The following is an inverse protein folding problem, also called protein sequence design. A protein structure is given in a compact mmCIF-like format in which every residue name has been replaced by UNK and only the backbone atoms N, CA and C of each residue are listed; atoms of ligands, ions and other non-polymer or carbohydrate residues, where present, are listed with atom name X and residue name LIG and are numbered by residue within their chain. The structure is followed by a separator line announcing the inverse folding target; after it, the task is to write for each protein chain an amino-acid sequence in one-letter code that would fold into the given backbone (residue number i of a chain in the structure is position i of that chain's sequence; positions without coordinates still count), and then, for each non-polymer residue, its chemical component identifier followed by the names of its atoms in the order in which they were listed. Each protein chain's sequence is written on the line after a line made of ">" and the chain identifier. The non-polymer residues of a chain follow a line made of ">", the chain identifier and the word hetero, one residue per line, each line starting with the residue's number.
data_IF_196518347168
#
_entry.id   IF_196518347168
#
_cell.length_a   1.000
_cell.length_b   1.000
_cell.length_c   1.000
_cell.angle_alpha   90.00
_cell.angle_beta   90.00
_cell.angle_gamma   90.00
#
_symmetry.space_group_name_H-M   'P 1'
#
loop_
_entity.id
_entity.type
_entity.pdbx_description
1 polymer ?
#
# COMPACT_ATOMS: atom_id res chain seq x y z
N UNK A 1 25.41 17.62 9.73
CA UNK A 1 23.89 17.55 9.57
C UNK A 1 22.95 17.17 10.99
N UNK A 2 22.38 18.14 11.59
CA UNK A 2 21.75 18.20 12.88
C UNK A 2 20.38 16.89 12.10
N UNK A 3 19.85 16.35 12.91
CA UNK A 3 18.72 15.06 12.66
C UNK A 3 17.71 15.67 13.97
N UNK A 4 16.76 15.87 13.44
CA UNK A 4 15.56 15.60 14.05
C UNK A 4 15.27 14.47 15.00
N UNK A 5 14.26 14.37 15.81
CA UNK A 5 13.54 12.91 15.84
C UNK A 5 12.66 13.21 16.51
N UNK A 6 11.65 12.03 16.17
CA UNK A 6 10.38 11.81 16.60
C UNK A 6 10.25 11.14 17.11
N UNK A 7 9.64 10.96 18.53
CA UNK A 7 9.43 9.56 19.68
C UNK A 7 7.99 8.53 19.25
N UNK A 8 8.19 7.57 18.83
CA UNK A 8 7.31 6.42 18.71
C UNK A 8 6.77 6.19 20.22
N UNK A 9 7.16 6.09 21.15
CA UNK A 9 7.23 5.47 22.59
C UNK A 9 7.18 6.52 23.70
N UNK A 10 6.15 6.54 24.48
CA UNK A 10 5.10 5.35 24.91
C UNK A 10 4.21 5.42 24.22
N UNK A 11 3.63 4.56 23.71
CA UNK A 11 2.68 4.84 22.96
C UNK A 11 0.80 5.33 23.09
N UNK A 12 0.85 5.42 24.19
CA UNK A 12 0.02 5.82 25.09
C UNK A 12 -0.29 7.07 24.91
N UNK A 13 0.75 7.92 24.77
CA UNK A 13 0.39 9.33 24.80
C UNK A 13 -0.03 9.88 23.51
N UNK A 14 -1.03 8.75 22.52
CA UNK A 14 -1.44 9.34 21.34
C UNK A 14 -3.09 8.33 21.88
N UNK A 15 -2.92 7.91 22.86
CA UNK A 15 -4.67 7.46 22.92
C UNK A 15 -5.49 8.45 23.88
N UNK A 16 -5.25 9.60 23.31
CA UNK A 16 -6.24 10.60 23.45
C UNK A 16 -7.61 10.42 22.68
N UNK A 17 -8.27 11.58 22.71
CA UNK A 17 -9.43 11.87 21.69
C UNK A 17 -8.88 11.32 20.20
N UNK A 18 -10.30 10.84 19.47
CA UNK A 18 -9.91 10.72 17.85
C UNK A 18 -9.81 11.82 17.25
N UNK A 19 -8.73 11.74 16.15
CA UNK A 19 -8.59 13.03 15.10
C UNK A 19 -9.27 12.90 14.64
N UNK A 20 -9.63 13.65 13.75
CA UNK A 20 -10.30 13.93 12.43
C UNK A 20 -9.61 12.86 11.00
N UNK A 21 -10.43 12.58 10.18
CA UNK A 21 -10.15 11.71 8.73
C UNK A 21 -11.09 12.07 8.13
N UNK A 22 -10.54 12.38 7.04
CA UNK A 22 -11.10 12.68 5.40
C UNK A 22 -11.12 11.53 5.25
N UNK A 23 -12.65 10.91 4.18
CA UNK A 23 -12.51 9.67 3.74
C UNK A 23 -12.01 9.73 2.28
N UNK A 24 -10.89 8.82 1.93
CA UNK A 24 -10.49 8.99 0.55
C UNK A 24 -11.57 8.59 -0.27
N UNK A 25 -11.17 9.60 -1.30
CA UNK A 25 -11.88 9.69 -2.22
C UNK A 25 -10.87 9.69 -3.84
N UNK A 26 -11.02 8.50 -4.61
CA UNK A 26 -10.24 8.54 -5.97
C UNK A 26 -10.51 9.89 -7.05
N UNK A 27 -9.47 10.64 -7.40
CA UNK A 27 -9.35 11.85 -8.09
C UNK A 27 -8.99 11.50 -9.31
N UNK A 28 -8.26 10.51 -9.69
CA UNK A 28 -7.41 9.77 -10.98
C UNK A 28 -7.13 8.16 -10.60
N UNK A 29 -6.49 7.84 -11.95
CA UNK A 29 -6.10 6.63 -11.61
C UNK A 29 -5.10 6.18 -13.45
N UNK A 30 -4.48 5.04 -12.95
CA UNK A 30 -3.60 4.49 -14.32
C UNK A 30 -3.50 3.51 -13.97
N UNK A 31 -2.78 2.68 -15.21
CA UNK A 31 -2.73 1.19 -15.26
C UNK A 31 -1.36 0.91 -16.01
N UNK A 32 -0.79 -0.24 -15.54
CA UNK A 32 0.43 -1.01 -16.22
C UNK A 32 -0.52 -2.10 -16.93
N UNK A 33 0.01 -2.68 -17.87
CA UNK A 33 -0.09 -3.78 -18.61
C UNK A 33 0.45 -4.45 -18.03
N UNK A 34 0.40 -6.20 -18.90
CA UNK A 34 1.15 -7.21 -18.77
C UNK A 34 2.90 -7.37 -19.12
N UNK A 35 3.01 -6.15 -19.86
CA UNK A 35 4.09 -5.53 -20.04
C UNK A 35 5.25 -4.72 -19.59
N UNK A 36 4.59 -4.54 -18.17
CA UNK A 36 4.53 -3.34 -17.54
C UNK A 36 4.63 -1.75 -18.28
N UNK A 37 3.83 -1.77 -19.06
CA UNK A 37 3.40 -0.39 -20.07
C UNK A 37 2.23 0.57 -19.46
N UNK A 38 3.07 1.79 -18.74
CA UNK A 38 1.76 3.14 -18.08
C UNK A 38 0.88 2.85 -19.29
N UNK A 39 -0.28 3.47 -18.60
CA UNK A 39 -1.19 4.51 -19.73
C UNK A 39 -2.17 5.08 -18.48
N UNK A 40 -2.61 6.11 -18.83
CA UNK A 40 -3.70 6.80 -18.17
C UNK A 40 -4.87 5.89 -18.00
N UNK A 41 -5.65 6.08 -17.12
CA UNK A 41 -6.74 5.36 -17.04
C UNK A 41 -7.07 3.90 -16.31
N UNK A 42 -8.01 3.18 -16.84
CA UNK A 42 -8.65 1.78 -16.17
C UNK A 42 -8.34 0.88 -16.71
N UNK A 43 -7.65 0.33 -17.78
CA UNK A 43 -7.46 -0.67 -18.45
C UNK A 43 -7.04 -2.13 -17.71
N UNK A 44 -6.47 -1.72 -16.67
CA UNK A 44 -6.00 -2.71 -15.38
C UNK A 44 -6.87 -3.19 -14.85
N UNK A 45 -7.93 -2.86 -14.53
CA UNK A 45 -8.92 -2.83 -13.76
C UNK A 45 -9.43 -4.59 -13.85
N UNK A 46 -9.53 -5.38 -12.56
CA UNK A 46 -9.80 -6.58 -12.43
C UNK A 46 -11.21 -6.47 -11.16
N UNK A 47 -11.86 -7.45 -11.46
CA UNK A 47 -13.44 -7.93 -11.09
C UNK A 47 -13.30 -8.84 -9.96
N UNK A 48 -13.86 -8.91 -9.11
CA UNK A 48 -13.77 -10.19 -7.87
C UNK A 48 -14.56 -11.10 -7.95
N UNK A 49 -14.10 -12.01 -7.83
CA UNK A 49 -14.71 -13.51 -8.73
C UNK A 49 -14.18 -14.81 -7.73
N UNK A 50 -14.98 -15.56 -6.83
CA UNK A 50 -14.13 -16.20 -6.44
C UNK A 50 -13.53 -17.18 -6.63
N UNK A 51 -12.57 -17.66 -5.81
CA UNK A 51 -11.63 -18.66 -6.60
C UNK A 51 -12.36 -20.32 -6.05
N UNK A 52 -12.53 -21.50 -6.66
CA UNK A 52 -12.94 -22.51 -6.59
C UNK A 52 -12.16 -23.11 -5.27
N UNK A 53 -13.14 -23.92 -4.00
CA UNK A 53 -11.95 -24.37 -2.83
C UNK A 53 -12.59 -26.05 -3.28
N UNK A 54 -11.26 -26.51 -2.39
CA UNK A 54 -9.20 -26.33 -2.26
C UNK A 54 -8.61 -25.75 -3.57
N UNK A 55 -8.06 -24.49 -3.24
CA UNK A 55 -7.58 -24.05 -4.63
C UNK A 55 -5.99 -24.19 -4.32
N UNK A 56 -5.20 -24.91 -4.88
CA UNK A 56 -4.25 -24.70 -4.63
C UNK A 56 -3.24 -24.04 -5.32
N UNK A 57 -2.47 -23.07 -4.38
CA UNK A 57 -1.84 -21.99 -4.86
C UNK A 57 -0.44 -21.99 -5.25
N UNK A 58 0.44 -23.33 -5.08
CA UNK A 58 1.48 -23.90 -6.12
C UNK A 58 1.65 -23.87 -7.65
N UNK A 59 0.00 -24.41 -8.11
CA UNK A 59 0.26 -24.40 -9.52
C UNK A 59 0.57 -23.27 -10.60
N UNK A 60 1.82 -23.73 -11.21
CA UNK A 60 2.42 -22.20 -12.21
C UNK A 60 3.62 -21.79 -11.52
N UNK A 61 3.98 -22.33 -10.21
CA UNK A 61 5.15 -21.42 -9.73
C UNK A 61 6.31 -21.14 -10.45
N UNK A 62 7.16 -22.44 -10.73
CA UNK A 62 7.89 -22.97 -12.00
C UNK A 62 7.22 -22.02 -13.16
N UNK A 63 6.80 -21.14 -13.76
CA UNK A 63 6.43 -20.20 -14.86
C UNK A 63 5.94 -19.28 -14.70
N UNK A 64 6.33 -18.65 -12.80
CA UNK A 64 5.93 -17.46 -12.56
C UNK A 64 6.76 -16.35 -13.03
N UNK A 65 5.91 -15.56 -14.38
CA UNK A 65 6.55 -14.32 -14.69
C UNK A 65 6.36 -13.09 -13.48
N UNK A 66 7.54 -13.33 -13.24
CA UNK A 66 8.00 -12.38 -12.18
C UNK A 66 8.62 -10.72 -12.65
N UNK A 67 7.88 -10.03 -12.24
CA UNK A 67 8.25 -8.38 -12.51
C UNK A 67 9.60 -8.00 -11.42
N UNK A 68 10.97 -7.96 -12.26
CA UNK A 68 11.94 -7.25 -12.19
C UNK A 68 11.84 -5.66 -11.57
N UNK A 69 11.70 -5.62 -9.82
CA UNK A 69 11.44 -4.56 -9.22
C UNK A 69 12.77 -3.68 -8.61
N UNK A 70 13.78 -4.01 -9.04
CA UNK A 70 14.83 -3.36 -8.63
C UNK A 70 15.38 -1.82 -9.17
N UNK A 71 14.48 -2.02 -10.04
CA UNK A 71 14.73 -0.48 -10.85
C UNK A 71 13.78 0.74 -9.50
N UNK A 72 14.33 2.14 -9.21
CA UNK A 72 13.84 3.27 -8.89
C UNK A 72 12.34 3.48 -9.93
N UNK A 73 11.54 3.24 -9.44
CA UNK A 73 10.33 3.90 -10.26
C UNK A 73 9.98 5.50 -9.69
N UNK A 74 10.24 5.60 -8.57
CA UNK A 74 10.25 7.24 -8.04
C UNK A 74 8.68 7.38 -7.59
N UNK A 75 8.30 8.47 -8.17
CA UNK A 75 6.78 9.37 -7.72
C UNK A 75 6.01 9.54 -9.62
N UNK A 76 7.02 8.97 -10.39
CA UNK A 76 6.97 9.21 -11.80
C UNK A 76 5.36 9.12 -12.30
N UNK A 77 4.39 7.87 -12.06
CA UNK A 77 3.61 7.56 -12.80
C UNK A 77 2.88 8.15 -11.95
N UNK A 78 2.68 8.16 -10.45
CA UNK A 78 1.74 9.50 -9.99
C UNK A 78 1.81 11.18 -9.91
N UNK A 79 2.94 11.19 -10.30
CA UNK A 79 3.08 12.57 -10.50
C UNK A 79 3.24 13.05 -11.99
N UNK A 80 3.06 11.89 -12.89
CA UNK A 80 2.28 11.97 -14.58
C UNK A 80 0.86 12.24 -14.44
N UNK A 81 0.41 11.27 -13.67
CA UNK A 81 -1.28 11.34 -13.79
C UNK A 81 -1.86 12.13 -12.72
N UNK A 82 -1.43 12.97 -11.34
CA UNK A 82 -1.34 14.20 -11.09
C UNK A 82 -1.45 15.16 -12.48
N UNK A 83 -0.21 15.48 -12.87
CA UNK A 83 0.23 16.08 -13.89
C UNK A 83 -1.08 16.49 -14.77
N UNK A 84 -1.62 14.85 -15.48
CA UNK A 84 -2.60 14.76 -15.98
C UNK A 84 -4.09 15.65 -15.91
N UNK A 85 -3.97 15.03 -14.57
CA UNK A 85 -5.71 15.68 -13.77
C UNK A 85 -5.44 17.03 -13.69
N UNK A 86 -4.66 18.12 -13.40
CA UNK A 86 -4.12 19.40 -13.33
C UNK A 86 -4.40 19.81 -14.76
N UNK A 87 -3.78 19.14 -15.72
CA UNK A 87 -4.33 20.17 -17.37
C UNK A 87 -5.61 19.80 -17.62
N UNK A 88 -6.16 18.78 -16.92
CA UNK A 88 -8.01 18.58 -17.63
C UNK A 88 -8.30 19.53 -16.72
N UNK A 89 -8.39 19.95 -15.38
CA UNK A 89 -9.07 20.41 -14.69
C UNK A 89 -8.66 22.15 -14.58
N UNK A 90 -7.76 22.27 -15.02
CA UNK A 90 -6.78 23.83 -15.26
C UNK A 90 -6.40 23.82 -13.69
N UNK A 91 -6.25 23.05 -12.50
CA UNK A 91 -6.31 23.34 -11.29
C UNK A 91 -4.82 22.41 -10.55
N UNK A 92 -4.43 23.21 -9.61
CA UNK A 92 -3.46 22.22 -8.75
C UNK A 92 -4.35 21.37 -8.52
N UNK A 93 -3.68 20.18 -7.94
CA UNK A 93 -3.88 19.31 -7.05
C UNK A 93 -3.35 20.02 -5.81
N UNK A 94 -4.01 20.30 -4.81
CA UNK A 94 -3.88 20.66 -3.42
C UNK A 94 -3.41 19.49 -2.44
N UNK A 95 -2.57 19.47 -2.44
CA UNK A 95 -2.00 18.59 -0.76
C UNK A 95 -1.20 19.66 0.16
N UNK A 96 -1.01 18.30 0.90
CA UNK A 96 0.33 18.92 1.61
C UNK A 96 1.36 17.88 1.91
N UNK A 97 0.84 16.67 1.71
CA UNK A 97 1.86 15.20 1.04
C UNK A 97 0.99 14.63 0.38
N UNK A 98 2.42 14.52 -0.86
CA UNK A 98 1.91 13.70 -2.19
C UNK A 98 3.13 12.39 -1.59
N UNK A 99 2.45 11.25 -2.06
CA UNK A 99 3.63 9.74 -1.60
C UNK A 99 2.80 8.66 -2.37
N UNK A 100 3.47 7.32 -2.51
CA UNK A 100 2.60 6.05 -2.67
C UNK A 100 2.02 5.64 -1.35
N UNK A 101 1.21 5.06 -1.19
CA UNK A 101 0.32 4.46 -0.43
C UNK A 101 0.83 3.42 1.05
N UNK A 102 2.49 2.79 0.19
CA UNK A 102 2.83 1.81 0.71
C UNK A 102 4.00 2.84 2.07
N UNK A 103 4.51 3.94 1.51
CA UNK A 103 5.15 5.11 2.70
C UNK A 103 4.01 5.12 3.72
N UNK A 104 2.67 5.60 3.75
CA UNK A 104 2.08 5.60 4.84
C UNK A 104 1.29 4.64 5.53
N UNK A 105 1.63 3.75 4.63
CA UNK A 105 1.59 2.05 5.41
C UNK A 105 2.40 2.15 6.76
N UNK A 106 3.89 2.55 6.01
CA UNK A 106 4.81 1.98 7.20
C UNK A 106 4.80 3.34 8.41
N UNK A 107 4.55 4.27 8.07
CA UNK A 107 4.34 5.47 9.13
C UNK A 107 2.60 5.32 9.67
N UNK A 108 1.76 4.89 9.29
CA UNK A 108 0.45 4.45 10.03
C UNK A 108 0.90 3.38 11.38
N UNK A 109 1.56 2.10 10.78
CA UNK A 109 1.65 1.10 11.62
C UNK A 109 2.93 1.11 12.39
N UNK A 110 3.58 1.99 12.19
CA UNK A 110 5.18 2.72 12.88
C UNK A 110 4.67 2.13 14.75
N UNK A 111 3.69 2.67 15.55
CA UNK A 111 3.43 2.38 17.04
C UNK A 111 3.27 1.29 17.12
N UNK A 112 3.11 -0.22 16.22
CA UNK A 112 2.74 -1.48 16.85
C UNK A 112 3.74 -2.46 16.01
N UNK A 113 4.20 -1.69 14.65
CA UNK A 113 5.05 -2.52 13.96
C UNK A 113 7.17 -2.21 14.04
N UNK A 114 7.09 -3.04 15.67
CA UNK A 114 8.70 -2.75 16.27
C UNK A 114 9.77 -3.58 15.09
N UNK A 115 9.16 -4.35 14.34
CA UNK A 115 10.22 -5.48 13.73
C UNK A 115 10.56 -4.90 12.25
N UNK A 116 10.01 -4.13 11.86
CA UNK A 116 10.23 -3.61 10.47
C UNK A 116 10.71 -2.11 10.74
N UNK A 117 11.71 -1.81 9.97
CA UNK A 117 12.59 -0.38 9.27
C UNK A 117 12.30 0.24 8.17
N UNK A 118 12.43 1.47 7.99
CA UNK A 118 12.11 2.06 6.67
C UNK A 118 12.64 2.77 6.72
N UNK A 119 13.24 3.15 4.94
CA UNK A 119 14.10 4.79 5.10
C UNK A 119 13.05 5.35 3.83
N UNK A 120 12.93 6.54 3.81
CA UNK A 120 11.84 7.28 2.13
C UNK A 120 12.85 8.54 2.62
N UNK A 121 12.74 9.08 0.93
CA UNK A 121 13.25 10.33 0.92
C UNK A 121 12.47 11.27 0.62
N UNK A 122 12.16 12.63 1.01
CA UNK A 122 11.36 13.35 0.97
C UNK A 122 11.64 14.65 0.23
N UNK A 123 11.13 15.65 -0.10
CA UNK A 123 11.60 17.11 -0.81
C UNK A 123 10.30 18.16 -0.04
N UNK A 124 10.15 19.48 0.02
CA UNK A 124 9.55 20.17 0.34
C UNK A 124 9.23 20.35 -1.38
N UNK A 125 8.08 20.86 -2.07
CA UNK A 125 8.61 21.79 -3.16
C UNK A 125 6.67 22.52 -3.27
N UNK A 126 6.90 23.87 -3.70
CA UNK A 126 5.66 24.66 -3.53
C UNK A 126 4.45 24.47 -2.37
N UNK A 127 5.46 24.44 -1.53
CA UNK A 127 4.40 24.19 0.01
C UNK A 127 3.85 22.14 0.62
N UNK A 128 4.46 21.55 -0.82
CA UNK A 128 4.09 20.36 -1.13
C UNK A 128 5.44 19.12 -0.51
N UNK A 129 5.09 18.73 0.46
CA UNK A 129 6.32 17.71 0.53
C UNK A 129 5.90 16.55 0.16
N UNK A 130 6.97 15.88 -1.01
CA UNK A 130 6.76 14.90 -1.56
C UNK A 130 7.82 13.47 -1.10
N UNK A 131 7.11 12.12 -0.78
CA UNK A 131 7.96 11.29 -0.28
C UNK A 131 7.84 10.33 -1.07
N UNK A 132 9.15 9.86 -1.40
CA UNK A 132 9.16 8.24 -2.00
C UNK A 132 10.07 7.02 -0.59
N UNK A 133 9.72 5.12 -1.23
CA UNK A 133 10.89 4.80 -0.92
C UNK A 133 12.62 4.98 -0.96
N UNK A 134 13.21 5.28 -0.03
CA UNK A 134 14.39 4.72 -0.30
C UNK A 134 14.68 3.28 -0.84
N UNK A 135 15.17 3.20 -2.27
CA UNK A 135 15.09 2.16 -3.63
C UNK A 135 16.74 1.52 -2.52
N UNK A 136 17.70 2.06 -2.61
CA UNK A 136 18.71 1.63 -1.59
C UNK A 136 18.75 0.09 -0.81
N UNK A 137 18.25 1.43 0.44
CA UNK A 137 17.36 0.46 1.05
C UNK A 137 16.38 -0.59 1.45
N UNK A 138 15.17 -0.09 0.72
CA UNK A 138 14.44 -1.25 0.09
C UNK A 138 15.19 -2.72 -0.85
N UNK A 139 16.26 -2.57 -1.80
CA UNK A 139 17.19 -2.97 -2.38
C UNK A 139 17.55 -4.18 -1.39
N UNK A 140 18.60 -3.65 -0.54
CA UNK A 140 19.26 -3.95 0.35
C UNK A 140 18.52 -4.63 1.88
N UNK A 141 17.55 -4.70 2.17
CA UNK A 141 15.99 -5.63 2.95
C UNK A 141 15.50 -6.64 1.84
N UNK A 142 15.45 -6.17 0.87
CA UNK A 142 15.45 -7.66 -0.11
C UNK A 142 16.50 -8.66 -0.60
N UNK A 143 17.38 -8.49 -0.40
CA UNK A 143 18.81 -9.68 -0.15
C UNK A 143 18.92 -9.90 1.25
N UNK A 144 18.48 -9.28 2.13
CA UNK A 144 18.59 -9.79 3.20
C UNK A 144 17.49 -10.64 3.48
N UNK A 145 16.38 -10.77 3.45
CA UNK A 145 15.08 -11.14 3.10
C UNK A 145 15.42 -13.01 2.45
N UNK A 146 16.04 -12.59 1.37
CA UNK A 146 16.19 -13.86 0.28
C UNK A 146 17.42 -14.87 0.76
N UNK A 147 18.22 -14.14 1.75
CA UNK A 147 19.01 -14.84 2.18
C UNK A 147 18.80 -15.46 3.66
N UNK A 148 17.73 -15.36 3.98
CA UNK A 148 17.04 -15.83 5.80
C UNK A 148 17.34 -17.32 5.04
N UNK A 149 17.51 -18.00 5.82
CA UNK A 149 17.30 -19.65 6.36
C UNK A 149 15.84 -19.46 6.43
N UNK A 150 15.45 -20.33 6.00
CA UNK A 150 13.76 -20.64 6.16
C UNK A 150 14.13 -21.91 7.11
N UNK A 151 13.15 -22.52 8.34
CA UNK A 151 12.75 -23.75 8.94
C UNK A 151 12.99 -24.54 8.27
N UNK A 152 13.56 -25.91 8.64
CA UNK A 152 12.92 -27.18 7.64
C UNK A 152 11.77 -27.28 8.05
N UNK A 153 10.92 -27.37 6.41
CA UNK A 153 9.74 -28.14 6.16
C UNK A 153 8.81 -26.89 5.99
N UNK A 154 9.29 -25.17 5.71
CA UNK A 154 8.58 -24.23 5.84
C UNK A 154 8.52 -23.88 4.09
N UNK A 155 7.86 -23.18 3.26
CA UNK A 155 7.84 -22.73 1.99
C UNK A 155 9.19 -21.86 2.45
N UNK A 156 9.63 -21.64 1.09
CA UNK A 156 10.30 -20.71 0.49
C UNK A 156 9.49 -18.86 0.89
N UNK A 157 10.80 -17.98 0.70
CA UNK A 157 9.81 -16.70 0.83
C UNK A 157 9.26 -16.41 -0.60
N UNK A 158 10.27 -16.99 -1.53
CA UNK A 158 9.46 -16.48 -3.25
C UNK A 158 8.62 -17.52 -3.05
N UNK A 159 8.35 -18.74 -2.54
CA UNK A 159 6.85 -19.30 -2.97
C UNK A 159 5.80 -18.51 -2.25
N UNK A 160 5.99 -18.29 -1.02
CA UNK A 160 5.18 -17.52 -0.13
C UNK A 160 4.66 -16.35 -0.96
N UNK A 161 5.40 -15.24 -1.66
CA UNK A 161 5.20 -14.34 -2.00
C UNK A 161 4.16 -14.56 -3.75
N UNK A 162 4.50 -15.68 -4.11
CA UNK A 162 4.03 -16.02 -5.43
C UNK A 162 2.35 -16.88 -4.99
N UNK A 163 2.38 -17.21 -4.08
CA UNK A 163 0.99 -17.63 -2.86
C UNK A 163 0.29 -16.43 -2.74
N UNK A 164 0.79 -15.21 -2.92
CA UNK A 164 -0.28 -14.01 -3.31
C UNK A 164 -1.06 -13.64 -4.74
N UNK A 165 0.09 -13.69 -5.38
CA UNK A 165 -0.26 -13.69 -6.72
C UNK A 165 -0.65 -14.55 -7.16
N UNK A 166 -0.99 -15.71 -6.95
CA UNK A 166 -1.36 -16.76 -7.14
C UNK A 166 -2.83 -17.10 -6.72
N UNK A 167 -3.30 -16.26 -5.60
CA UNK A 167 -4.58 -16.02 -5.19
C UNK A 167 -5.14 -15.19 -6.06
N UNK A 168 -5.05 -14.14 -5.60
CA UNK A 168 -5.23 -12.89 -6.86
C UNK A 168 -5.55 -13.54 -8.23
N UNK A 169 -4.53 -13.85 -9.45
CA UNK A 169 -5.21 -14.59 -10.19
C UNK A 169 -6.67 -15.43 -9.94
N UNK A 170 -6.42 -16.73 -9.54
CA UNK A 170 -7.49 -17.10 -8.75
C UNK A 170 -9.10 -16.36 -8.59
N UNK A 171 -8.55 -15.28 -7.73
CA UNK A 171 -9.74 -14.63 -6.75
C UNK A 171 -10.00 -13.38 -8.45
N UNK A 172 -10.40 -13.41 -9.47
CA UNK A 172 -10.44 -12.07 -10.19
C UNK A 172 -10.63 -12.63 -11.59
N UNK A 173 -11.70 -11.86 -12.28
CA UNK A 173 -11.97 -11.73 -13.72
C UNK A 173 -11.20 -10.72 -14.57
N UNK A 174 -10.69 -10.21 -15.53
CA UNK A 174 -10.30 -9.58 -16.49
C UNK A 174 -11.37 -8.44 -16.98
N UNK A 175 -12.28 -9.12 -17.21
CA UNK A 175 -13.61 -8.26 -17.60
C UNK A 175 -14.70 -8.45 -16.61
N UNK A 176 -16.06 -8.17 -16.64
CA UNK A 176 -16.86 -8.47 -15.92
C UNK A 176 -17.61 -9.67 -16.10
N UNK A 177 -18.23 -10.29 -15.64
CA UNK A 177 -18.81 -12.01 -15.08
C UNK A 177 -19.69 -12.29 -16.50
N UNK A 178 -20.30 -11.13 -16.83
CA UNK A 178 -21.06 -11.32 -18.54
C UNK A 178 -20.72 -11.57 -19.51
N UNK A 179 -19.36 -10.91 -19.67
CA UNK A 179 -18.41 -11.00 -20.46
C UNK A 179 -17.57 -11.88 -20.49
N UNK A 180 -17.29 -12.59 -19.70
CA UNK A 180 -16.34 -13.73 -19.68
C UNK A 180 -16.81 -14.88 -19.37
N UNK A 181 -16.12 -16.20 -20.44
CA UNK A 181 -16.56 -17.57 -21.07
C UNK A 181 -16.56 -18.46 -19.53
N UNK A 182 -17.30 -19.18 -20.26
CA UNK A 182 -16.92 -20.30 -18.50
C UNK A 182 -15.88 -20.83 -18.84
N UNK A 183 -15.37 -21.12 -20.39
CA UNK A 183 -13.76 -21.73 -20.36
C UNK A 183 -12.19 -20.92 -19.72
N UNK A 184 -12.72 -19.48 -19.72
CA UNK A 184 -12.01 -18.52 -18.81
C UNK A 184 -11.91 -18.57 -17.45
N UNK A 185 -13.07 -18.60 -16.92
CA UNK A 185 -13.23 -18.71 -15.40
C UNK A 185 -12.66 -20.05 -14.77
N UNK A 186 -13.07 -21.17 -15.60
CA UNK A 186 -12.80 -22.49 -15.11
C UNK A 186 -11.24 -22.88 -15.26
N UNK A 187 -10.17 -21.99 -16.62
CA UNK A 187 -8.96 -22.28 -16.74
C UNK A 187 -8.17 -21.46 -15.62
N UNK A 188 -8.89 -20.61 -15.05
CA UNK A 188 -7.75 -19.82 -14.00
C UNK A 188 -6.87 -20.39 -13.37
N UNK A 189 -7.11 -21.70 -13.13
CA UNK A 189 -6.09 -22.55 -11.98
C UNK A 189 -4.97 -22.63 -13.26
N UNK A 190 -4.73 -22.55 -14.05
CA UNK A 190 -3.58 -22.94 -15.67
C UNK A 190 -2.97 -21.33 -16.04
N UNK A 191 -3.82 -20.49 -15.73
CA UNK A 191 -3.24 -19.15 -15.92
C UNK A 191 -1.39 -19.07 -15.77
N UNK A 192 -0.88 -18.86 -16.48
CA UNK A 192 0.46 -18.48 -16.33
C UNK A 192 0.86 -17.19 -15.05
N UNK A 193 0.79 -17.14 -14.13
CA UNK A 193 0.59 -15.69 -13.22
C UNK A 193 1.77 -14.44 -13.57
N UNK A 194 1.47 -13.16 -13.70
CA UNK A 194 2.47 -12.62 -14.01
C UNK A 194 2.02 -11.58 -13.04
N UNK A 195 2.82 -10.51 -11.95
CA UNK A 195 3.05 -9.76 -11.25
C UNK A 195 3.02 -7.89 -12.08
N UNK A 196 2.98 -7.86 -13.42
CA UNK A 196 3.77 -6.98 -14.20
C UNK A 196 2.34 -5.89 -14.25
N UNK A 197 0.96 -6.31 -14.57
CA UNK A 197 -0.12 -5.62 -14.71
C UNK A 197 -0.62 -5.04 -13.33
N UNK A 198 -1.26 -4.09 -13.47
CA UNK A 198 -1.80 -3.05 -11.97
C UNK A 198 -2.43 -2.01 -12.21
N UNK A 199 -3.65 -2.30 -11.46
CA UNK A 199 -4.32 -0.83 -11.60
C UNK A 199 -4.12 -0.03 -10.20
N UNK A 200 -4.26 1.31 -10.60
CA UNK A 200 -3.46 1.89 -9.25
C UNK A 200 -4.46 3.00 -9.41
N UNK A 201 -5.04 2.87 -8.39
CA UNK A 201 -5.84 4.60 -7.77
C UNK A 201 -5.35 5.47 -7.33
N UNK A 202 -5.43 6.99 -7.35
CA UNK A 202 -4.97 8.17 -6.96
C UNK A 202 -6.12 9.24 -6.15
N UNK A 203 -5.91 8.71 -4.96
CA UNK A 203 -6.94 9.16 -4.00
C UNK A 203 -6.80 10.45 -3.50
N UNK A 204 -7.48 10.94 -2.93
CA UNK A 204 -7.54 12.49 -2.56
C UNK A 204 -7.76 12.32 -0.91
N UNK A 205 -7.15 12.54 0.18
CA UNK A 205 -7.45 12.17 2.23
C UNK A 205 -6.94 13.10 3.05
N UNK A 206 -7.09 12.49 4.31
CA UNK A 206 -6.55 13.57 5.21
C UNK A 206 -6.51 13.07 6.40
N UNK A 207 -5.39 12.76 7.38
CA UNK A 207 -5.25 13.22 8.85
C UNK A 207 -4.82 14.26 9.63
N UNK A 208 -5.96 14.34 10.62
CA UNK A 208 -6.03 15.64 11.18
C UNK A 208 -6.09 16.85 10.39
N UNK A 209 -5.15 17.67 10.39
CA UNK A 209 -5.12 18.90 9.42
C UNK A 209 -4.18 19.02 8.41
N UNK A 210 -4.01 17.55 8.20
CA UNK A 210 -2.65 17.20 6.76
C UNK A 210 -3.51 16.89 5.86
N UNK A 211 -3.60 17.60 4.59
CA UNK A 211 -4.77 16.78 3.36
C UNK A 211 -3.67 16.08 2.28
N UNK A 212 -3.63 15.07 1.94
CA UNK A 212 -2.44 13.86 1.32
C UNK A 212 -3.23 13.63 -0.26
N UNK A 213 -2.71 13.30 -0.96
CA UNK A 213 -2.39 12.68 -2.76
C UNK A 213 -1.70 11.28 -2.05
N UNK A 214 -2.54 10.11 -2.53
CA UNK A 214 -2.16 8.62 -2.20
C UNK A 214 -1.96 8.17 -3.46
N UNK A 215 -0.76 8.01 -3.98
CA UNK A 215 -0.82 6.54 -4.99
C UNK A 215 -1.36 5.38 -4.77
N UNK A 216 -2.09 4.18 -4.94
CA UNK A 216 -2.02 2.89 -4.71
C UNK A 216 -2.49 1.99 -5.47
N UNK A 217 -2.03 0.40 -5.80
CA UNK A 217 -2.68 -0.43 -6.18
C UNK A 217 -3.91 -1.06 -5.91
N UNK A 218 -4.74 -1.19 -5.93
CA UNK A 218 -5.95 -1.93 -5.82
C UNK A 218 -6.29 -3.61 -6.54
N UNK A 219 -6.50 -4.38 -6.09
CA UNK A 219 -6.61 -5.91 -6.22
C UNK A 219 -7.13 -6.03 -7.67
N UNK A 220 -8.95 -5.36 -6.90
CA UNK A 220 -10.10 -5.60 -7.51
C UNK A 220 -11.30 -4.87 -7.28
N UNK A 221 -12.63 -4.35 -7.99
CA UNK A 221 -13.52 -4.06 -8.23
C UNK A 221 -14.87 -5.62 -7.89
N UNK A 222 -15.39 -5.06 -7.05
CA UNK A 222 -16.61 -6.11 -6.01
C UNK A 222 -17.66 -6.42 -7.29
N UNK A 223 -17.92 -5.18 -8.13
CA UNK A 223 -18.77 -5.74 -8.91
C UNK A 223 -18.70 -4.50 -10.33
N UNK A 224 -18.58 -3.28 -10.23
CA UNK A 224 -17.83 -2.51 -10.98
C UNK A 224 -17.67 -1.29 -10.99
N UNK A 225 -17.03 -0.46 -11.64
CA UNK A 225 -16.37 1.08 -11.15
C UNK A 225 -18.03 1.82 -11.84
N UNK A 226 -18.22 2.55 -10.92
CA UNK A 226 -19.92 3.30 -10.91
C UNK A 226 -19.31 4.62 -11.71
N UNK A 227 -20.21 5.23 -13.25
CA UNK A 227 -20.28 6.19 -13.42
C UNK A 227 -19.95 7.51 -13.46
N UNK A 228 -20.27 7.69 -12.23
CA UNK A 228 -20.56 8.94 -11.17
C UNK A 228 -19.32 9.20 -10.66
N UNK A 229 -18.67 9.19 -10.68
CA UNK A 229 -17.35 10.13 -9.83
C UNK A 229 -17.71 10.39 -8.10
N UNK A 230 -18.63 10.37 -7.96
CA UNK A 230 -19.46 10.81 -6.08
C UNK A 230 -19.63 9.68 -5.38
N UNK A 231 -19.86 8.52 -6.51
CA UNK A 231 -20.55 7.16 -5.79
C UNK A 231 -19.27 6.22 -5.59
N UNK A 232 -19.75 5.60 -4.00
CA UNK A 232 -18.83 4.54 -3.96
C UNK A 232 -18.03 3.21 -4.73
N UNK A 233 -16.98 3.52 -4.78
CA UNK A 233 -15.98 2.60 -5.58
C UNK A 233 -16.28 1.23 -4.57
N UNK A 234 -16.29 0.28 -5.17
CA UNK A 234 -16.59 -1.05 -4.29
C UNK A 234 -15.20 -1.84 -4.16
N UNK A 235 -13.90 -1.52 -3.47
CA UNK A 235 -12.62 -2.07 -4.11
C UNK A 235 -12.59 -3.10 -3.16
N UNK A 236 -11.82 -4.02 -3.77
CA UNK A 236 -11.36 -5.58 -3.30
C UNK A 236 -10.35 -5.26 -2.65
N UNK A 237 -9.71 -5.31 -1.74
CA UNK A 237 -7.97 -5.84 -1.42
C UNK A 237 -8.51 -7.55 -1.22
N UNK A 238 -6.92 -8.81 -1.72
CA UNK A 238 -6.90 -9.58 -1.61
C UNK A 238 -5.82 -9.96 -1.11
N UNK A 239 -6.04 -10.83 0.30
CA UNK A 239 -4.73 -11.32 0.89
C UNK A 239 -4.86 -12.99 1.29
N UNK A 240 -4.22 -13.40 1.37
CA UNK A 240 -3.98 -14.78 2.29
C UNK A 240 -3.38 -14.89 3.15
N UNK A 241 -3.52 -15.82 3.83
CA UNK A 241 -3.15 -16.33 5.65
C UNK A 241 -2.63 -17.64 6.02
N UNK A 242 -2.31 -18.22 7.08
CA UNK A 242 -1.75 -19.34 7.19
C UNK A 242 -3.43 -19.44 7.80
N UNK A 243 -3.58 -20.97 7.95
CA UNK A 243 -5.02 -21.07 8.97
C UNK A 243 -4.25 -20.78 10.32
N UNK A 244 -5.61 -20.63 11.48
CA UNK A 244 -5.46 -19.72 13.00
C UNK A 244 -5.60 -21.49 13.66
N UNK A 245 -4.70 -22.05 14.49
CA UNK A 245 -5.07 -23.58 14.86
C UNK A 245 -4.75 -23.41 16.57
N UNK A 246 -4.11 -22.32 17.02
CA UNK A 246 -3.85 -21.74 18.01
C UNK A 246 -3.66 -20.53 18.29
N UNK A 247 -3.79 -20.04 19.98
CA UNK A 247 -3.64 -18.41 20.30
C UNK A 247 -2.21 -18.04 19.77
N UNK A 248 -1.01 -18.49 19.34
CA UNK A 248 0.21 -18.01 18.52
C UNK A 248 0.05 -17.52 17.28
N UNK A 249 -1.15 -18.13 16.74
CA UNK A 249 -1.41 -17.98 15.41
C UNK A 249 -2.38 -16.82 15.00
N UNK A 250 -3.17 -16.62 16.39
CA UNK A 250 -3.80 -15.73 15.87
C UNK A 250 -3.38 -14.34 16.80
N UNK A 251 -2.35 -14.44 17.16
CA UNK A 251 -1.48 -13.43 17.61
C UNK A 251 -0.89 -12.59 16.40
N UNK A 252 -0.46 -13.69 16.08
CA UNK A 252 0.47 -13.54 14.04
C UNK A 252 -1.03 -12.90 13.20
N UNK A 253 -2.07 -13.43 12.94
CA UNK A 253 -3.09 -13.08 12.09
C UNK A 253 -3.39 -11.18 12.71
N UNK A 254 -3.15 -11.40 14.08
CA UNK A 254 -3.72 -10.06 14.27
C UNK A 254 -2.64 -9.17 14.40
N UNK A 255 -1.44 -9.20 13.72
CA UNK A 255 -0.41 -8.48 13.11
C UNK A 255 -0.39 -7.81 11.96
N UNK A 256 -0.77 -9.32 11.42
CA UNK A 256 -1.40 -9.08 9.76
C UNK A 256 -2.35 -7.87 9.62
N UNK A 257 -3.53 -8.09 10.29
CA UNK A 257 -4.69 -7.26 10.58
C UNK A 257 -4.61 -6.29 10.32
N UNK A 258 -3.23 -5.61 10.96
CA UNK A 258 -2.72 -3.87 11.24
C UNK A 258 -2.23 -3.76 9.57
N UNK A 259 -1.71 -4.48 9.15
CA UNK A 259 -1.11 -4.45 7.90
C UNK A 259 -2.06 -4.10 6.59
N UNK A 260 -3.32 -5.05 6.77
CA UNK A 260 -4.43 -5.09 5.96
C UNK A 260 -5.21 -4.08 5.73
N UNK A 261 -5.68 -3.64 7.14
CA UNK A 261 -6.38 -2.52 7.86
C UNK A 261 -5.84 -1.45 7.11
N UNK A 262 -4.39 -1.06 7.29
CA UNK A 262 -3.59 0.45 7.12
C UNK A 262 -3.98 0.48 5.80
N UNK A 263 -3.31 -0.92 4.70
CA UNK A 263 -3.32 -0.73 3.29
C UNK A 263 -4.72 -0.15 2.73
N UNK A 264 -5.65 -0.91 3.26
CA UNK A 264 -7.11 -1.06 2.74
C UNK A 264 -7.62 0.75 3.10
N UNK A 265 -7.79 0.74 4.32
CA UNK A 265 -8.33 2.20 4.84
C UNK A 265 -7.40 3.70 4.16
N UNK A 266 -6.03 3.62 3.92
CA UNK A 266 -5.20 4.60 3.30
C UNK A 266 -6.14 4.79 1.83
N UNK A 267 -6.57 4.07 1.18
CA UNK A 267 -7.03 4.14 -0.55
C UNK A 267 -8.76 3.83 -0.35
N UNK A 268 -9.84 3.41 0.83
CA UNK A 268 -10.62 3.46 1.08
C UNK A 268 -10.75 2.27 0.35
N UNK A 269 -10.40 1.15 0.24
CA UNK A 269 -11.11 0.19 -0.13
C UNK A 269 -12.08 -1.00 1.18
N UNK A 270 -13.53 -0.95 0.88
CA UNK A 270 -13.72 -1.35 1.83
C UNK A 270 -14.29 -2.92 2.54
N UNK A 271 -13.40 -3.77 1.79
CA UNK A 271 -13.51 -4.93 1.61
C UNK A 271 -12.29 -5.66 1.19
N UNK A 272 -11.70 -6.72 2.53
CA UNK A 272 -10.67 -7.18 2.33
C UNK A 272 -11.30 -8.93 2.48
N UNK A 273 -10.68 -9.73 0.88
CA UNK A 273 -10.81 -11.26 1.35
C UNK A 273 -9.76 -11.80 1.58
N UNK A 274 -9.99 -12.80 2.42
CA UNK A 274 -8.63 -13.49 3.38
C UNK A 274 -8.60 -15.30 2.69
N UNK A 275 -7.85 -15.79 1.76
CA UNK A 275 -7.56 -16.70 1.47
C UNK A 275 -7.11 -17.37 2.80
N UNK A 276 -7.10 -18.22 3.33
CA UNK A 276 -6.49 -19.10 4.20
C UNK A 276 -6.42 -20.45 4.08
N UNK A 277 -5.10 -20.85 3.59
CA UNK A 277 -4.09 -21.62 3.57
C UNK A 277 -3.49 -22.90 4.59
N UNK A 278 -3.47 -23.84 4.54
CA UNK A 278 -2.39 -24.88 4.80
C UNK A 278 -1.43 -25.05 4.71
N UNK A 279 -0.43 -25.46 5.31
CA UNK A 279 1.43 -25.54 4.96
C UNK A 279 1.39 -25.32 3.99
N UNK A 280 0.65 -26.73 2.67
CA UNK A 280 1.07 -27.04 1.53
C UNK A 280 0.51 -25.96 0.92
N UNK A 281 -0.01 -25.16 1.18
CA UNK A 281 -0.61 -23.95 -0.03
C UNK A 281 -1.83 -24.58 -0.09
N UNK A 282 -2.42 -24.85 0.04
CA UNK A 282 -4.16 -24.83 -0.19
C UNK A 282 -5.09 -24.17 0.75
N UNK A 283 -5.83 -23.47 -0.19
CA UNK A 283 -6.73 -22.43 0.32
C UNK A 283 -8.17 -23.15 1.21
N UNK A 284 -8.73 -23.55 1.91
CA UNK A 284 -9.54 -23.93 2.49
C UNK A 284 -10.93 -23.28 2.52
N UNK A 285 -11.02 -21.92 2.71
CA UNK A 285 -11.86 -21.20 3.53
C UNK A 285 -11.23 -19.47 2.89
N UNK A 286 -12.20 -18.98 2.78
CA UNK A 286 -12.18 -17.49 2.56
C UNK A 286 -12.57 -17.39 3.64
N UNK A 287 -12.37 -15.45 3.73
CA UNK A 287 -13.03 -14.53 5.08
C UNK A 287 -13.42 -13.16 4.57
N UNK A 288 -14.35 -12.92 4.27
CA UNK A 288 -14.96 -11.32 3.99
C UNK A 288 -14.40 -10.64 5.26
N UNK A 289 -13.37 -9.58 5.57
CA UNK A 289 -13.64 -8.57 6.14
C UNK A 289 -13.82 -7.03 5.39
N UNK A 290 -14.38 -6.52 6.12
CA UNK A 290 -15.00 -5.31 6.49
C UNK A 290 -13.78 -4.26 6.83
N UNK A 291 -13.12 -3.61 6.01
CA UNK A 291 -12.17 -2.58 6.32
C UNK A 291 -12.40 -1.87 7.87
N UNK A 292 -13.25 -0.76 7.95
CA UNK A 292 -13.59 -0.26 8.68
C UNK A 292 -13.94 -0.64 10.26
N UNK A 293 -14.78 -2.12 10.33
CA UNK A 293 -14.62 -3.14 11.44
C UNK A 293 -13.84 -3.69 12.25
N UNK A 294 -12.23 -3.48 11.50
CA UNK A 294 -10.98 -4.63 12.03
C UNK A 294 -10.49 -4.08 13.13
N UNK A 295 -9.70 -2.50 13.57
CA UNK A 295 -9.50 -2.50 14.76
C UNK A 295 -10.82 -2.94 16.08
N UNK A 296 -12.48 -2.41 15.83
CA UNK A 296 -13.06 -3.25 16.78
C UNK A 296 -12.93 -4.19 17.04
N UNK A 297 -12.74 -5.22 16.17
CA UNK A 297 -12.41 -6.57 15.82
C UNK A 297 -11.54 -7.03 16.85
N UNK A 298 -9.97 -6.26 16.65
CA UNK A 298 -9.11 -7.00 17.56
C UNK A 298 -9.04 -6.15 18.92
N UNK A 299 -9.75 -5.48 19.14
CA UNK A 299 -9.98 -4.72 20.74
C UNK A 299 -10.72 -5.59 21.04
N UNK A 300 -12.27 -5.94 21.09
CA UNK A 300 -13.17 -6.64 21.28
C UNK A 300 -13.06 -7.92 21.38
N UNK A 301 -12.65 -8.81 20.46
CA UNK A 301 -12.86 -10.03 20.35
C UNK A 301 -10.98 -10.78 20.37
N UNK A 302 -10.21 -9.82 19.73
CA UNK A 302 -9.22 -10.34 19.83
C UNK A 302 -8.39 -9.74 21.05
N UNK A 303 -7.20 -10.32 20.75
CA UNK A 303 -5.84 -9.86 22.35
C UNK A 303 -5.83 -8.04 22.27
N UNK A 304 -6.41 -7.30 21.54
CA UNK A 304 -6.07 -5.90 21.78
C UNK A 304 -4.21 -5.80 21.63
N UNK A 305 -3.86 -6.34 20.51
CA UNK A 305 -2.68 -5.95 19.86
C UNK A 305 -1.86 -4.51 19.18
N UNK A 306 -2.69 -4.13 19.23
CA UNK A 306 -2.80 -2.52 18.55
C UNK A 306 -4.19 -1.93 18.49
N UNK A 307 -3.75 -0.59 18.94
CA UNK A 307 -4.80 0.15 18.41
C UNK A 307 -5.11 1.72 17.47
N UNK A 308 -6.37 1.06 16.77
CA UNK A 308 -6.22 1.84 15.27
C UNK A 308 -6.34 3.38 15.40
N UNK A 309 -6.99 4.07 16.59
CA UNK A 309 -6.84 5.43 17.16
C UNK A 309 -5.60 6.20 17.14
N UNK A 310 -4.66 5.11 18.27
CA UNK A 310 -3.12 5.71 18.61
C UNK A 310 -2.52 5.57 17.01
N UNK A 311 -2.46 4.45 16.30
CA UNK A 311 -2.16 4.96 14.81
C UNK A 311 -2.56 5.83 13.98
N UNK A 312 -3.82 6.33 14.26
CA UNK A 312 -4.10 7.89 13.21
C UNK A 312 -3.76 9.19 14.02
N UNK A 313 -4.09 9.16 15.53
CA UNK A 313 -3.16 10.11 16.56
C UNK A 313 -1.71 10.42 16.23
N UNK A 314 -1.25 8.89 15.90
CA UNK A 314 -0.03 8.97 15.88
C UNK A 314 0.66 9.71 14.83
N UNK A 315 0.13 9.27 13.41
CA UNK A 315 0.29 9.79 12.35
C UNK A 315 0.00 11.57 12.01
N UNK A 316 -0.96 12.05 12.96
CA UNK A 316 -1.44 12.80 12.99
C UNK A 316 0.02 14.04 13.42
N UNK A 317 0.35 13.88 14.43
CA UNK A 317 1.21 14.15 15.55
C UNK A 317 2.39 14.03 14.70
N UNK A 318 3.14 13.06 14.06
CA UNK A 318 3.54 13.12 13.33
C UNK A 318 3.91 13.84 11.94
N UNK A 319 2.84 13.90 11.20
CA UNK A 319 2.83 15.22 10.00
C UNK A 319 2.83 16.83 10.28
N UNK A 320 1.97 16.80 11.35
CA UNK A 320 2.53 18.21 11.96
C UNK A 320 3.91 18.31 12.63
N UNK A 321 5.04 17.67 12.82
CA UNK A 321 6.02 17.98 13.43
C UNK A 321 6.71 17.53 12.20
N UNK A 322 6.53 16.89 11.07
CA UNK A 322 6.91 16.89 9.81
C UNK A 322 7.27 18.26 9.05
N UNK A 323 5.99 18.51 8.73
CA UNK A 323 5.91 19.57 8.25
C UNK A 323 6.68 21.01 8.95
N UNK A 324 6.72 20.66 10.36
CA UNK A 324 7.37 21.95 10.94
C UNK A 324 9.02 21.55 10.63
N UNK A 325 9.62 20.45 10.63
CA UNK A 325 10.63 19.81 10.05
C UNK A 325 11.46 20.24 8.62
N UNK A 326 10.43 19.32 7.53
CA UNK A 326 10.38 20.02 6.40
C UNK A 326 10.15 21.17 6.04
N UNK A 327 10.70 22.38 5.74
CA UNK A 327 10.36 23.63 5.55
C UNK A 327 11.03 24.20 4.15
N UNK A 328 12.31 23.73 4.18
CA UNK A 328 13.38 24.30 3.46
C UNK A 328 13.29 23.31 2.12
N UNK A 329 14.03 24.00 0.89
CA UNK A 329 14.60 23.74 0.07
C UNK A 329 15.96 22.35 0.33
N UNK A 330 15.52 20.81 -0.72
CA UNK A 330 17.14 20.02 -0.36
C UNK A 330 16.30 18.69 -0.38
N UNK A 331 16.63 17.49 -0.05
CA UNK A 331 16.52 15.83 0.24
C UNK A 331 16.74 15.64 1.89
N UNK A 332 15.93 15.30 2.43
CA UNK A 332 15.23 14.58 3.53
C UNK A 332 15.94 13.33 3.13
N UNK A 333 16.23 12.52 4.36
CA UNK A 333 15.85 11.12 4.81
C UNK A 333 15.13 11.13 5.91
N UNK A 334 14.22 10.29 5.64
CA UNK A 334 12.99 10.19 6.98
C UNK A 334 13.56 8.28 7.23
N UNK A 335 13.57 8.18 8.58
CA UNK A 335 14.22 6.93 8.44
C UNK A 335 13.49 5.89 9.96
N UNK A 336 13.06 5.37 10.37
CA UNK A 336 13.03 4.35 11.20
C UNK A 336 13.91 3.04 11.06
N UNK A 337 15.14 3.21 12.24
CA UNK A 337 15.49 1.44 12.24
C UNK A 337 14.42 0.34 13.07
N UNK A 338 15.17 -0.43 12.44
CA UNK A 338 14.33 -2.27 13.06
C UNK A 338 14.54 -2.05 14.68
N UNK A 339 13.12 -2.31 15.66
CA UNK A 339 13.63 -2.04 16.87
C UNK A 339 13.77 -0.92 17.80
N UNK A 340 13.78 0.18 16.57
CA UNK A 340 13.65 1.47 16.99
C UNK A 340 12.67 2.58 17.89
N UNK A 341 12.46 2.94 19.00
CA UNK A 341 11.37 3.86 19.60
C UNK A 341 11.28 5.06 18.69
N UNK A 342 12.56 5.38 17.68
CA UNK A 342 12.55 6.57 16.88
C UNK A 342 12.27 6.81 15.82
N UNK A 343 11.76 7.65 14.96
CA UNK A 343 12.28 8.57 13.60
C UNK A 343 12.53 9.28 14.04
N UNK A 344 14.19 8.97 12.84
CA UNK A 344 15.04 10.35 12.53
C UNK A 344 14.49 10.53 11.53
N UNK A 345 14.56 12.30 11.24
CA UNK A 345 14.35 13.19 9.97
C UNK A 345 15.61 13.83 9.69
N UNK A 346 16.44 13.92 8.61
CA UNK A 346 17.79 14.54 8.53
C UNK A 346 17.98 14.88 7.24
N UNK A 347 18.28 16.05 6.74
CA UNK A 347 18.67 16.30 5.37
C UNK A 347 19.95 15.91 5.05
N UNK A 348 19.92 15.19 3.73
CA UNK A 348 20.88 14.29 3.43
C UNK A 348 21.37 15.50 1.96
N UNK A 349 20.63 16.36 1.16
CA UNK A 349 21.09 17.40 0.17
C UNK A 349 20.34 18.36 0.52
N UNK A 350 21.30 19.66 0.56
CA UNK A 350 21.18 21.15 1.15
C UNK A 350 20.44 21.76 -0.01
N UNK A 351 20.33 21.28 -1.23
CA UNK A 351 18.88 22.12 -2.31
C UNK A 351 18.68 20.85 -3.68
N UNK A 352 17.36 21.54 -4.15
CA UNK A 352 17.00 20.77 -5.16
C UNK A 352 16.41 19.33 -4.79
N UNK A 353 15.89 18.72 -5.42
CA UNK A 353 14.63 18.02 -5.47
C UNK A 353 15.09 16.14 -5.93
N UNK A 354 16.39 15.87 -6.22
CA UNK A 354 17.00 14.97 -6.60
C UNK A 354 16.06 14.27 -7.59
N UNK A 355 15.94 13.06 -7.70
CA UNK A 355 15.15 12.55 -8.81
C UNK A 355 13.57 12.22 -8.09
N UNK A 356 13.34 12.72 -7.13
CA UNK A 356 11.98 12.94 -6.34
C UNK A 356 11.09 12.81 -7.68
N UNK A 357 11.63 14.33 -7.74
CA UNK A 357 10.51 14.97 -8.17
C UNK A 357 11.19 15.19 -10.37
N UNK A 358 10.32 14.86 -11.24
CA UNK A 358 10.93 14.73 -12.46
C UNK A 358 10.90 16.63 -13.05
N UNK A 359 11.78 16.43 -13.75
CA UNK A 359 11.48 17.98 -14.70
C UNK A 359 10.59 18.04 -15.45
N UNK A 360 10.30 17.05 -15.89
CA UNK A 360 8.55 17.56 -16.71
C UNK A 360 7.53 17.83 -15.02
N UNK A 361 7.28 17.66 -14.17
CA UNK A 361 6.32 17.94 -13.18
C UNK A 361 6.39 19.30 -12.72
N UNK A 362 7.93 19.46 -12.76
CA UNK A 362 8.52 20.96 -11.87
C UNK A 362 7.89 22.16 -12.71
N UNK A 363 8.50 21.51 -14.16
CA UNK A 363 8.16 22.62 -15.42
C UNK A 363 6.98 22.84 -15.20
N UNK A 364 5.90 21.68 -15.59
CA UNK A 364 4.72 22.09 -15.44
C UNK A 364 3.71 22.77 -14.30
N UNK A 365 4.39 22.61 -13.37
CA UNK A 365 3.93 23.26 -11.87
C UNK A 365 4.25 24.36 -11.77
N UNK A 366 5.99 25.06 -12.30
CA UNK A 366 5.63 26.25 -12.25
C UNK A 366 5.53 27.09 -13.58
N UNK A 367 4.26 26.41 -14.35
CA UNK A 367 3.79 27.51 -15.13
C UNK A 367 2.43 27.50 -14.69
N UNK A 368 2.40 27.00 -13.89
CA UNK A 368 0.48 27.11 -13.25
C UNK A 368 1.16 28.29 -12.12
N UNK A 369 2.33 28.83 -11.47
CA UNK A 369 2.21 29.64 -10.99
C UNK A 369 2.18 31.25 -11.10
#
# INVERSE_FOLDING_TARGET
>A
MSRARFDIQPVDRFGGSGTTIRRPREIACFSYDQNRQFSLGDSSISYYYPPDLPADLNIGFNTFQKLNDSADEHLDALLDTITALEKETEKKCEADIITWRGMMTKILTAPFDMMNGFEMNATCFQGTIFIEENNEYKNRQKEVQRNQRMPPGMASQEQMMYWGYKFEVLSVLRQPWDSTTRAEIENRQNEVVNNSAQYCSVVKTGIGHTRMVLGGEVDAVWDCKPDRKEDTIHWVELKTSAEIRNDRDMLKYERKLLKFWAQSFLLGVPTIIVGFRDQEGIVHRLEELDTASIPGKVKKVGRGSWDGNICINFTAAFFDWLKQTIQEDGIWRIRKQEKSPVIEVFKVEDSGHGDILSSAFTSWRSSMA
#
